data_IF_227086324494
#
_entry.id   IF_227086324494
#
_cell.length_a   1.000
_cell.length_b   1.000
_cell.length_c   1.000
_cell.angle_alpha   90.00
_cell.angle_beta   90.00
_cell.angle_gamma   90.00
#
_symmetry.space_group_name_H-M   'P 1'
#
loop_
_entity.id
_entity.type
_entity.pdbx_description
1 polymer ?
#
# COMPACT_ATOMS: atom_id res chain seq x y z
N UNK A 1 -15.09 -20.44 -51.78
CA UNK A 1 -16.45 -21.00 -51.16
C UNK A 1 -16.47 -19.78 -50.40
N UNK A 2 -17.46 -19.26 -50.04
CA UNK A 2 -18.02 -18.03 -49.28
C UNK A 2 -19.10 -18.54 -48.34
N UNK A 3 -18.93 -18.47 -46.83
CA UNK A 3 -20.03 -18.18 -46.22
C UNK A 3 -19.55 -16.71 -44.71
N UNK A 4 -20.78 -16.04 -45.68
CA UNK A 4 -21.10 -14.92 -44.95
C UNK A 4 -22.28 -15.74 -43.52
N UNK A 5 -21.87 -15.17 -42.61
CA UNK A 5 -22.84 -15.78 -41.06
C UNK A 5 -23.21 -14.19 -40.54
N UNK A 6 -24.17 -13.75 -41.50
CA UNK A 6 -24.94 -12.38 -40.77
C UNK A 6 -25.78 -12.91 -39.55
N UNK A 7 -25.46 -12.41 -38.21
CA UNK A 7 -26.32 -12.68 -37.00
C UNK A 7 -26.66 -11.48 -36.33
N UNK A 8 -28.08 -11.28 -36.41
CA UNK A 8 -28.58 -9.86 -36.54
C UNK A 8 -28.44 -9.40 -34.84
N UNK A 9 -28.71 -8.03 -34.63
CA UNK A 9 -28.26 -7.37 -33.26
C UNK A 9 -29.97 -7.49 -33.11
N UNK A 10 -30.10 -7.87 -31.67
CA UNK A 10 -31.79 -7.81 -31.06
C UNK A 10 -31.45 -6.52 -29.97
N UNK A 11 -31.95 -5.55 -30.54
CA UNK A 11 -32.13 -4.07 -29.53
C UNK A 11 -33.11 -4.43 -28.70
N UNK A 12 -32.40 -4.41 -27.29
CA UNK A 12 -33.71 -4.88 -26.17
C UNK A 12 -33.42 -3.65 -25.42
N UNK A 13 -34.06 -2.59 -25.46
CA UNK A 13 -34.05 -1.32 -24.93
C UNK A 13 -35.10 -1.57 -23.04
N UNK A 14 -34.19 -1.51 -22.13
CA UNK A 14 -34.68 -2.01 -21.00
C UNK A 14 -34.34 -0.51 -19.88
N UNK A 15 -35.46 0.57 -19.96
CA UNK A 15 -35.10 2.01 -19.09
C UNK A 15 -35.45 1.09 -18.20
N UNK A 16 -34.72 1.15 -17.19
CA UNK A 16 -34.52 1.12 -15.43
C UNK A 16 -34.32 2.67 -15.04
N UNK A 17 -36.03 3.02 -14.41
CA UNK A 17 -35.41 4.13 -13.60
C UNK A 17 -35.32 3.70 -12.28
N UNK A 18 -33.90 4.28 -11.89
CA UNK A 18 -33.58 3.93 -10.49
C UNK A 18 -33.93 5.22 -9.36
N UNK A 19 -34.95 5.38 -8.91
CA UNK A 19 -35.32 6.40 -8.11
C UNK A 19 -33.82 6.64 -6.80
N UNK A 20 -33.25 7.27 -6.87
CA UNK A 20 -32.02 7.61 -6.37
C UNK A 20 -32.98 8.27 -5.30
N UNK A 21 -33.17 7.12 -3.98
CA UNK A 21 -33.89 7.85 -2.38
C UNK A 21 -32.26 8.58 -1.91
N UNK A 22 -32.29 9.75 -2.32
CA UNK A 22 -30.95 10.43 -1.67
C UNK A 22 -31.50 10.39 0.31
N UNK A 23 -31.55 9.39 0.88
CA UNK A 23 -31.65 9.70 2.50
C UNK A 23 -30.83 10.52 2.78
N UNK A 24 -30.87 12.18 2.92
CA UNK A 24 -30.64 12.57 3.10
C UNK A 24 -30.40 12.47 5.20
N UNK A 25 -29.44 12.32 6.16
CA UNK A 25 -29.80 12.36 7.17
C UNK A 25 -30.02 13.68 7.53
N UNK A 26 -31.62 13.34 8.05
CA UNK A 26 -32.22 14.58 8.23
C UNK A 26 -32.42 15.68 9.70
N UNK A 27 -32.44 16.50 9.19
CA UNK A 27 -32.92 17.38 10.73
C UNK A 27 -34.26 16.98 10.86
N UNK A 28 -34.68 16.39 12.00
CA UNK A 28 -35.96 15.80 12.46
C UNK A 28 -36.35 17.27 13.02
N UNK A 29 -37.27 17.94 12.50
CA UNK A 29 -37.40 19.14 13.02
C UNK A 29 -39.50 18.69 13.57
N UNK A 30 -39.00 18.47 14.75
CA UNK A 30 -40.64 18.37 15.09
C UNK A 30 -41.08 19.72 15.30
N UNK A 31 -42.17 20.04 14.88
CA UNK A 31 -42.90 20.99 15.42
C UNK A 31 -44.64 20.24 15.90
N UNK A 32 -44.72 20.82 17.31
CA UNK A 32 -45.48 20.62 18.05
C UNK A 32 -45.79 22.21 18.65
N UNK A 33 -47.37 22.12 17.97
CA UNK A 33 -48.04 23.26 17.85
C UNK A 33 -49.09 23.32 19.45
N UNK A 34 -48.81 23.73 20.01
CA UNK A 34 -49.70 23.73 21.10
C UNK A 34 -50.07 25.14 21.82
N UNK A 35 -50.76 26.00 21.33
CA UNK A 35 -51.81 27.25 21.81
C UNK A 35 -50.99 28.22 21.69
N UNK A 36 -50.85 28.66 19.93
CA UNK A 36 -50.69 29.91 18.88
C UNK A 36 -49.30 30.11 19.52
N UNK A 37 -48.80 29.61 20.12
CA UNK A 37 -46.97 30.19 20.19
C UNK A 37 -46.01 28.91 19.37
N UNK A 38 -45.04 29.51 18.31
CA UNK A 38 -44.16 28.73 17.82
C UNK A 38 -43.29 28.45 18.88
N UNK A 39 -42.85 27.48 19.36
CA UNK A 39 -41.68 26.95 19.94
C UNK A 39 -40.89 26.19 19.50
N UNK A 40 -40.06 27.21 18.65
CA UNK A 40 -38.48 26.07 18.10
C UNK A 40 -37.63 25.35 18.82
N UNK A 41 -37.87 23.79 19.40
CA UNK A 41 -37.08 23.52 20.50
C UNK A 41 -35.55 23.07 19.19
N UNK A 42 -34.83 24.42 19.10
CA UNK A 42 -33.36 23.48 18.36
C UNK A 42 -32.84 22.67 19.30
N UNK A 43 -32.99 21.16 18.98
CA UNK A 43 -32.54 20.34 19.77
C UNK A 43 -31.03 20.46 18.93
N UNK A 44 -29.83 20.75 19.56
CA UNK A 44 -28.68 21.22 19.69
C UNK A 44 -28.30 19.39 19.58
N UNK A 45 -28.00 18.58 18.21
CA UNK A 45 -27.25 17.32 17.76
C UNK A 45 -26.18 17.15 18.33
N UNK A 46 -26.30 16.57 20.08
CA UNK A 46 -24.75 16.45 20.49
C UNK A 46 -23.67 15.22 19.52
N UNK A 47 -22.95 14.95 19.01
CA UNK A 47 -22.74 14.54 18.27
C UNK A 47 -22.40 12.99 19.51
N UNK A 48 -22.60 11.80 18.49
CA UNK A 48 -22.90 10.55 20.03
C UNK A 48 -20.96 10.46 20.08
N UNK A 49 -20.81 10.91 20.97
CA UNK A 49 -19.47 10.55 21.66
C UNK A 49 -19.27 9.13 21.70
N UNK A 50 -18.63 8.86 20.52
CA UNK A 50 -18.54 7.27 20.59
C UNK A 50 -18.15 6.61 19.06
N UNK A 51 -17.84 7.48 18.18
CA UNK A 51 -17.38 7.10 16.80
C UNK A 51 -16.03 6.62 17.12
N UNK A 52 -15.68 5.10 17.70
CA UNK A 52 -14.43 5.07 17.41
C UNK A 52 -13.70 5.19 16.12
N UNK A 53 -12.39 6.16 16.02
CA UNK A 53 -12.15 6.85 14.70
C UNK A 53 -11.58 5.11 14.85
N UNK A 54 -12.39 4.43 13.52
CA UNK A 54 -11.57 3.75 12.78
C UNK A 54 -10.09 4.55 11.96
N UNK A 55 -9.01 4.78 12.70
CA UNK A 55 -8.03 4.45 12.43
C UNK A 55 -7.57 4.05 11.25
N UNK A 56 -8.07 4.52 10.27
CA UNK A 56 -7.23 4.11 9.00
C UNK A 56 -5.65 4.16 9.03
N UNK A 57 -5.55 2.43 8.88
CA UNK A 57 -3.61 2.42 8.54
C UNK A 57 -3.29 3.11 7.81
N UNK A 58 -2.34 3.82 8.69
CA UNK A 58 -1.43 4.82 7.59
C UNK A 58 -0.89 4.70 6.27
N UNK A 59 -0.97 5.22 5.51
CA UNK A 59 -0.58 4.63 3.96
C UNK A 59 0.61 4.61 4.10
N UNK A 60 1.30 3.59 3.22
CA UNK A 60 2.66 3.42 3.52
C UNK A 60 3.51 4.32 2.97
N UNK A 61 3.75 5.09 2.09
CA UNK A 61 4.26 6.63 1.46
C UNK A 61 4.50 7.74 3.03
N UNK A 62 3.29 7.71 3.31
CA UNK A 62 3.09 8.45 4.72
C UNK A 62 3.96 7.95 6.12
N UNK A 63 3.89 6.28 6.44
CA UNK A 63 4.73 5.53 6.93
C UNK A 63 6.60 6.24 7.03
N UNK A 64 6.41 5.55 5.82
CA UNK A 64 8.00 5.66 4.88
C UNK A 64 8.70 7.41 5.45
N UNK A 65 7.81 8.51 5.11
CA UNK A 65 8.16 9.69 5.46
C UNK A 65 8.41 9.99 6.52
N UNK A 66 7.47 9.55 7.47
CA UNK A 66 7.86 9.40 8.78
C UNK A 66 8.88 8.98 9.68
N UNK A 67 9.71 8.10 9.01
CA UNK A 67 11.00 7.62 9.20
C UNK A 67 11.87 7.92 8.68
N UNK A 68 12.25 8.96 8.34
CA UNK A 68 13.09 10.34 8.12
C UNK A 68 14.01 9.59 6.91
N UNK A 69 13.48 9.50 5.79
CA UNK A 69 14.16 8.80 4.66
C UNK A 69 15.60 9.33 4.26
N UNK A 70 17.00 8.59 4.25
CA UNK A 70 17.89 9.38 3.90
C UNK A 70 18.34 8.46 2.88
N UNK A 71 19.52 9.46 2.17
CA UNK A 71 20.22 9.17 0.82
C UNK A 71 21.29 8.28 1.22
N UNK A 72 21.54 7.38 0.10
CA UNK A 72 22.27 5.97 0.63
C UNK A 72 22.86 6.17 -1.17
N UNK A 73 23.93 5.57 -1.22
CA UNK A 73 24.64 5.00 -2.91
C UNK A 73 24.08 3.42 -2.65
N UNK A 74 23.55 3.54 -3.65
CA UNK A 74 23.31 1.78 -4.30
C UNK A 74 24.57 0.88 -4.30
N UNK A 75 25.60 0.86 -4.49
CA UNK A 75 26.94 0.27 -4.25
C UNK A 75 26.66 -0.02 -2.16
N UNK A 76 26.66 0.75 -1.82
CA UNK A 76 26.58 0.77 -0.60
C UNK A 76 25.48 -0.56 0.60
N UNK A 77 24.64 -0.63 -0.17
CA UNK A 77 23.50 -1.26 -0.33
C UNK A 77 23.56 -2.77 -0.52
N UNK A 78 24.22 -2.81 -1.57
CA UNK A 78 24.24 -4.67 -1.97
C UNK A 78 25.04 -5.04 -1.51
N UNK A 79 24.82 -6.22 -1.17
CA UNK A 79 25.68 -7.09 -0.03
C UNK A 79 24.85 -6.98 1.60
N UNK A 80 24.37 -5.62 1.74
CA UNK A 80 24.05 -5.42 2.96
C UNK A 80 22.84 -6.70 3.55
N UNK A 81 22.77 -7.26 4.63
CA UNK A 81 22.01 -8.40 5.25
C UNK A 81 20.46 -7.54 5.87
N UNK A 82 19.13 -8.42 4.82
CA UNK A 82 18.38 -7.86 5.55
C UNK A 82 17.61 -8.31 6.67
N UNK A 83 17.12 -7.82 7.81
CA UNK A 83 16.89 -8.83 8.91
C UNK A 83 15.16 -8.54 9.16
N UNK A 84 14.71 -9.28 10.10
CA UNK A 84 13.23 -9.18 10.31
C UNK A 84 13.28 -7.80 11.76
N UNK A 85 12.29 -7.70 12.42
CA UNK A 85 11.81 -7.28 13.27
C UNK A 85 12.58 -8.31 14.99
N UNK A 86 12.88 -8.92 14.06
CA UNK A 86 13.18 -10.15 15.81
C UNK A 86 15.06 -10.26 15.48
N UNK A 87 15.85 -9.60 14.54
CA UNK A 87 17.03 -9.23 14.14
C UNK A 87 17.57 -11.01 13.26
N UNK A 88 16.32 -11.27 12.70
CA UNK A 88 16.53 -12.85 12.13
C UNK A 88 16.89 -12.37 10.71
N UNK A 89 17.92 -12.71 9.91
CA UNK A 89 18.74 -12.75 8.57
C UNK A 89 17.91 -12.99 7.34
N UNK A 90 16.74 -12.45 7.24
CA UNK A 90 15.89 -12.94 5.70
C UNK A 90 16.85 -13.16 4.62
N UNK A 91 17.66 -12.29 4.18
CA UNK A 91 18.77 -13.15 3.09
C UNK A 91 19.31 -11.37 3.28
N UNK A 92 20.06 -11.40 1.88
CA UNK A 92 20.90 -10.60 1.16
C UNK A 92 20.67 -9.66 -0.19
N UNK A 93 20.56 -8.28 -0.22
CA UNK A 93 20.67 -7.45 -1.11
C UNK A 93 21.57 -7.70 -2.18
N UNK A 94 21.50 -8.26 -3.27
CA UNK A 94 21.91 -8.32 -4.62
C UNK A 94 21.87 -7.47 -5.72
N UNK A 95 20.60 -6.23 -5.31
CA UNK A 95 20.68 -5.92 -6.38
C UNK A 95 19.21 -4.79 -6.55
N UNK A 96 19.88 -3.68 -6.83
CA UNK A 96 18.60 -2.49 -6.58
C UNK A 96 18.41 -1.78 -8.32
N UNK A 97 17.01 -2.42 -8.51
CA UNK A 97 16.25 -1.76 -9.40
C UNK A 97 15.23 -0.60 -9.74
N UNK A 98 14.93 -0.46 -10.50
CA UNK A 98 13.65 0.57 -11.11
C UNK A 98 12.98 0.37 -11.99
N UNK A 99 11.97 -0.53 -11.76
CA UNK A 99 10.52 -1.25 -12.55
C UNK A 99 9.93 0.28 -14.11
N UNK A 100 9.38 -0.24 -14.42
CA UNK A 100 8.89 0.83 -15.75
C UNK A 100 7.99 1.66 -14.96
N UNK A 101 7.50 1.68 -14.34
CA UNK A 101 6.53 2.21 -13.40
C UNK A 101 7.39 3.45 -12.43
N UNK A 102 8.35 3.23 -12.36
CA UNK A 102 9.46 4.20 -11.98
C UNK A 102 9.59 4.03 -10.16
N UNK A 103 9.35 2.52 -9.75
CA UNK A 103 9.23 2.35 -8.16
C UNK A 103 10.63 1.29 -7.84
N UNK A 104 11.73 1.96 -7.30
CA UNK A 104 12.32 0.89 -7.01
C UNK A 104 11.97 -0.06 -6.10
N UNK A 105 13.08 -1.10 -6.45
CA UNK A 105 12.81 -2.55 -5.70
C UNK A 105 14.23 -2.87 -4.97
N UNK A 106 14.47 -3.51 -4.27
CA UNK A 106 15.63 -4.25 -3.60
C UNK A 106 15.42 -5.55 -4.11
N UNK A 107 16.53 -6.02 -4.82
CA UNK A 107 16.41 -7.74 -5.00
C UNK A 107 17.33 -8.42 -4.09
N UNK A 108 16.39 -8.95 -3.02
CA UNK A 108 16.89 -9.50 -2.25
C UNK A 108 17.13 -11.15 -2.32
N UNK A 109 18.35 -11.99 -2.15
CA UNK A 109 18.44 -13.33 -2.17
C UNK A 109 17.96 -13.60 -1.06
N UNK A 110 16.60 -14.27 -0.61
CA UNK A 110 15.89 -14.65 0.65
C UNK A 110 16.72 -15.99 0.57
N UNK A 111 16.55 -16.60 1.54
CA UNK A 111 16.39 -18.04 2.43
C UNK A 111 16.49 -18.07 3.55
N UNK A 112 15.52 -19.18 3.77
CA UNK A 112 15.13 -19.87 4.81
C UNK A 112 16.38 -20.48 5.65
N UNK A 113 17.50 -20.74 4.85
CA UNK A 113 18.20 -21.67 5.39
C UNK A 113 19.88 -20.97 5.15
N UNK A 114 20.71 -20.37 6.38
CA UNK A 114 21.83 -20.74 5.81
C UNK A 114 22.17 -19.84 4.47
N UNK A 115 22.18 -18.92 3.72
CA UNK A 115 22.19 -18.18 2.30
C UNK A 115 22.44 -19.12 1.22
N UNK A 116 22.59 -20.55 1.00
CA UNK A 116 23.39 -21.11 0.13
C UNK A 116 22.19 -21.06 -0.94
N UNK A 117 21.02 -21.59 -0.45
CA UNK A 117 19.76 -21.86 -1.57
C UNK A 117 18.59 -20.94 -1.54
N UNK A 118 19.26 -19.69 -1.65
CA UNK A 118 17.99 -18.10 -1.62
C UNK A 118 17.31 -18.43 -2.94
N UNK A 119 16.45 -17.54 -3.07
CA UNK A 119 15.61 -17.46 -4.44
C UNK A 119 15.57 -15.84 -4.47
N UNK A 120 15.64 -14.78 -5.33
CA UNK A 120 15.61 -13.57 -5.69
C UNK A 120 14.13 -13.28 -5.19
N UNK A 121 13.78 -12.16 -4.44
CA UNK A 121 12.69 -11.80 -4.11
C UNK A 121 12.73 -10.01 -3.80
N UNK A 122 11.59 -9.75 -4.93
CA UNK A 122 11.62 -8.12 -5.20
C UNK A 122 10.71 -7.25 -4.00
N UNK A 123 11.62 -6.64 -3.35
CA UNK A 123 11.12 -5.99 -2.21
C UNK A 123 10.75 -4.09 -2.42
N UNK A 124 10.17 -4.06 -2.04
CA UNK A 124 9.43 -2.07 -2.69
C UNK A 124 10.36 -1.66 -1.36
N UNK A 125 11.07 -0.44 -2.18
CA UNK A 125 11.90 0.51 -1.06
C UNK A 125 11.29 0.86 0.55
N UNK A 126 10.00 1.10 0.21
CA UNK A 126 9.25 1.82 1.39
C UNK A 126 8.89 0.65 2.37
N UNK A 127 9.46 -0.74 2.17
CA UNK A 127 8.94 -1.71 3.31
C UNK A 127 10.51 -1.90 4.12
N UNK A 128 11.35 -1.41 3.45
CA UNK A 128 12.43 -1.44 4.31
C UNK A 128 13.54 -0.25 4.99
N UNK A 129 14.08 -0.16 5.75
CA UNK A 129 14.74 1.02 6.56
C UNK A 129 16.34 0.49 6.96
N UNK A 130 17.14 1.64 7.08
CA UNK A 130 18.28 1.10 6.90
C UNK A 130 18.64 1.43 8.79
N UNK A 131 19.68 0.27 9.32
CA UNK A 131 19.91 0.65 10.60
C UNK A 131 21.75 0.38 11.22
N UNK A 132 22.10 1.08 10.53
CA UNK A 132 23.78 0.71 10.42
C UNK A 132 23.92 0.18 9.15
N UNK A 133 24.89 -1.06 8.85
CA UNK A 133 25.11 -1.55 8.34
C UNK A 133 24.48 -2.63 7.81
N UNK A 134 22.68 -2.35 8.12
CA UNK A 134 21.81 -2.90 7.67
C UNK A 134 20.56 -2.58 7.26
N UNK A 135 19.81 -3.73 6.53
CA UNK A 135 18.29 -3.25 6.31
C UNK A 135 17.52 -4.14 6.89
N UNK A 136 16.09 -2.99 7.70
CA UNK A 136 15.24 -3.93 8.17
C UNK A 136 14.34 -4.36 7.85
N UNK A 137 13.54 -4.85 7.82
CA UNK A 137 11.94 -5.21 6.82
C UNK A 137 11.17 -4.60 7.91
N UNK A 138 10.42 -3.52 7.74
CA UNK A 138 9.32 -2.73 8.66
C UNK A 138 8.17 -3.06 8.67
N UNK A 139 7.86 -3.30 6.92
CA UNK A 139 6.60 -3.72 6.87
C UNK A 139 6.01 -5.14 5.74
N UNK A 140 7.18 -5.61 6.07
CA UNK A 140 6.84 -6.98 5.54
C UNK A 140 7.79 -8.33 6.19
N UNK A 141 6.96 -8.83 6.94
CA UNK A 141 7.28 -10.18 7.90
C UNK A 141 7.93 -11.31 6.48
N UNK A 142 8.52 -12.18 7.49
CA UNK A 142 9.43 -13.14 6.90
C UNK A 142 8.12 -13.94 6.29
N UNK A 143 6.80 -14.36 6.44
CA UNK A 143 5.96 -14.50 5.82
C UNK A 143 5.69 -14.27 4.41
N UNK A 144 5.89 -12.64 4.44
CA UNK A 144 5.86 -12.53 2.89
C UNK A 144 6.87 -12.66 1.84
N UNK A 145 7.99 -12.88 2.13
CA UNK A 145 8.96 -13.61 1.81
C UNK A 145 9.44 -14.66 1.14
N UNK A 146 8.39 -15.65 2.08
CA UNK A 146 8.23 -17.10 1.69
C UNK A 146 6.99 -17.01 0.34
N UNK A 147 5.87 -16.21 0.94
CA UNK A 147 5.02 -15.90 -0.14
C UNK A 147 5.48 -15.86 -1.74
N UNK A 148 5.57 -14.43 -1.44
CA UNK A 148 6.33 -14.00 -2.50
C UNK A 148 6.82 -14.76 -3.59
N UNK A 149 6.37 -14.16 -4.82
CA UNK A 149 6.84 -14.62 -5.98
C UNK A 149 8.80 -14.73 -6.16
N UNK A 150 9.27 -15.94 -6.73
CA UNK A 150 10.61 -15.39 -7.35
C UNK A 150 10.93 -14.46 -8.07
N UNK A 151 11.52 -13.28 -8.32
CA UNK A 151 11.94 -12.40 -9.13
C UNK A 151 12.32 -12.25 -10.12
N UNK A 152 11.94 -12.22 -11.22
CA UNK A 152 12.48 -12.68 -12.56
C UNK A 152 12.56 -10.81 -13.58
N UNK A 153 13.42 -10.51 -14.21
CA UNK A 153 13.97 -9.35 -14.61
C UNK A 153 12.80 -9.06 -15.63
N UNK A 154 11.18 -8.60 -15.39
CA UNK A 154 10.28 -8.14 -16.40
C UNK A 154 10.98 -6.52 -16.95
N UNK A 155 11.99 -6.40 -17.28
CA UNK A 155 12.27 -5.18 -17.84
C UNK A 155 12.43 -4.03 -16.78
N UNK A 156 12.72 -4.33 -15.71
CA UNK A 156 13.55 -3.45 -14.19
C UNK A 156 14.72 -3.37 -15.11
N UNK A 157 15.06 -2.36 -14.93
CA UNK A 157 16.27 -1.63 -15.22
C UNK A 157 17.15 -1.89 -13.60
N UNK A 158 18.78 -2.38 -13.55
CA UNK A 158 19.41 -2.03 -12.49
C UNK A 158 19.78 -0.55 -12.64
N UNK A 159 19.65 -0.39 -10.96
CA UNK A 159 20.36 0.89 -10.53
C UNK A 159 21.84 1.01 -10.72
N UNK A 160 22.33 1.46 -11.32
CA UNK A 160 23.97 2.19 -10.89
C UNK A 160 24.85 1.94 -9.72
N UNK A 161 25.54 1.75 -9.30
CA UNK A 161 26.26 1.59 -7.67
C UNK A 161 26.59 2.98 -6.95
N UNK A 162 26.81 3.86 -8.06
CA UNK A 162 27.06 5.45 -8.15
C UNK A 162 25.81 5.61 -7.82
N UNK A 163 24.78 5.76 -8.10
CA UNK A 163 23.21 6.04 -7.88
C UNK A 163 22.85 6.29 -6.25
N UNK A 164 22.22 7.55 -6.00
CA UNK A 164 21.07 7.81 -4.96
C UNK A 164 20.34 7.24 -4.82
N UNK A 165 19.69 6.36 -3.79
CA UNK A 165 18.44 6.19 -3.24
C UNK A 165 17.88 6.57 -1.97
N UNK A 166 16.65 6.92 -1.95
CA UNK A 166 16.25 7.75 -0.71
C UNK A 166 15.47 6.47 0.64
N UNK A 167 16.94 5.80 1.56
CA UNK A 167 16.13 4.92 2.30
C UNK A 167 15.57 5.13 3.42
N UNK A 168 14.57 4.51 4.25
CA UNK A 168 14.02 5.55 5.48
C UNK A 168 15.05 4.54 7.11
N UNK A 169 15.04 5.39 7.73
CA UNK A 169 15.41 4.79 9.12
C UNK A 169 14.84 3.87 9.12
N UNK A 170 14.96 2.94 9.98
CA UNK A 170 14.51 1.51 10.54
C UNK A 170 14.18 1.91 12.33
N UNK A 171 14.52 3.12 13.04
CA UNK A 171 14.03 3.21 13.81
C UNK A 171 13.55 4.86 13.71
N UNK A 172 12.05 4.95 14.33
CA UNK A 172 12.14 6.61 14.34
C UNK A 172 12.07 6.87 15.84
#
# INVERSE_FOLDING_TARGET
>A
MERANRMRVASSALALTAAMNLASPGNATTLVSADNRLVVLVQAMVPPTGMMDIQHPMPMNERYLKRFPQDARVGDLIGLPVLDLNSSTLGYVQQVVRTPAGEIKFIVKYSRWWGWFGRPVAVPLEKLGIEGRQLVSVDMPPSDYAAAPTWHNTGATPLPVDATVRVALARS
#
